data_IF_570617709684
#
_entry.id   IF_570617709684
#
_cell.length_a   1.000
_cell.length_b   1.000
_cell.length_c   1.000
_cell.angle_alpha   90.00
_cell.angle_beta   90.00
_cell.angle_gamma   90.00
#
_symmetry.space_group_name_H-M   'P 1'
#
loop_
_entity.id
_entity.type
_entity.pdbx_description
1 polymer ?
#
# COMPACT_ATOMS: atom_id res chain seq x y z
N UNK A 1 17.20 84.89 -18.13
CA UNK A 1 16.84 84.82 -19.73
C UNK A 1 16.52 83.89 -20.18
N UNK A 2 15.49 83.88 -20.72
CA UNK A 2 14.41 83.50 -21.73
C UNK A 2 14.10 82.30 -21.66
N UNK A 3 13.25 80.92 -21.74
CA UNK A 3 11.99 81.98 -22.62
C UNK A 3 11.13 80.33 -22.45
N UNK A 4 9.71 80.58 -21.58
CA UNK A 4 8.81 79.70 -21.75
C UNK A 4 8.12 79.94 -23.39
N UNK A 5 7.91 78.69 -23.57
CA UNK A 5 6.77 78.33 -24.49
C UNK A 5 5.87 77.44 -24.28
N UNK A 6 5.34 77.34 -24.45
CA UNK A 6 3.81 76.50 -24.26
C UNK A 6 3.22 75.41 -25.63
N UNK A 7 2.91 74.59 -25.58
CA UNK A 7 2.34 73.72 -26.48
C UNK A 7 1.09 72.83 -25.25
N UNK A 8 0.12 73.10 -26.00
CA UNK A 8 -1.60 72.09 -26.93
C UNK A 8 -1.21 71.06 -25.96
N UNK A 9 -2.47 71.07 -25.41
CA UNK A 9 -3.34 69.45 -24.78
C UNK A 9 -3.61 69.22 -26.02
N UNK A 10 -3.39 67.77 -26.21
CA UNK A 10 -4.16 66.06 -26.84
C UNK A 10 -4.55 65.88 -26.47
N UNK A 11 -6.17 65.46 -26.57
CA UNK A 11 -7.24 64.44 -26.34
C UNK A 11 -6.93 63.19 -26.45
N UNK A 12 -7.04 62.21 -25.11
CA UNK A 12 -6.70 61.00 -25.26
C UNK A 12 -7.60 60.30 -26.15
N UNK A 13 -7.29 59.39 -26.96
CA UNK A 13 -8.32 58.53 -27.82
C UNK A 13 -9.03 57.50 -26.64
N UNK A 14 -10.20 56.99 -27.25
CA UNK A 14 -11.65 56.15 -26.81
C UNK A 14 -10.30 54.70 -26.54
N UNK A 15 -10.64 54.49 -24.81
CA UNK A 15 -10.84 53.06 -24.41
C UNK A 15 -11.84 52.37 -25.65
N UNK A 16 -10.53 51.06 -25.87
CA UNK A 16 -11.51 49.99 -26.49
C UNK A 16 -12.02 48.85 -25.62
N UNK A 17 -13.36 48.60 -25.25
CA UNK A 17 -13.75 47.71 -24.32
C UNK A 17 -13.39 46.22 -24.95
N UNK A 18 -11.90 45.85 -24.55
CA UNK A 18 -11.61 44.16 -24.45
C UNK A 18 -12.82 43.57 -24.12
N UNK A 19 -13.96 42.68 -25.03
CA UNK A 19 -14.92 41.96 -24.42
C UNK A 19 -14.15 40.93 -22.83
N UNK A 20 -15.33 40.22 -22.35
CA UNK A 20 -15.64 39.52 -21.44
C UNK A 20 -15.58 38.18 -22.21
N UNK A 21 -13.91 37.46 -22.69
CA UNK A 21 -13.59 36.53 -22.75
C UNK A 21 -12.72 35.59 -21.50
N UNK A 22 -12.11 36.42 -20.26
CA UNK A 22 -11.54 35.53 -19.34
C UNK A 22 -11.87 34.63 -18.40
N UNK A 23 -13.12 34.54 -18.21
CA UNK A 23 -13.85 34.37 -16.75
C UNK A 23 -13.66 32.79 -16.91
N UNK A 24 -13.97 31.83 -17.89
CA UNK A 24 -14.60 30.43 -18.15
C UNK A 24 -12.74 29.51 -18.46
N UNK A 25 -11.70 30.41 -18.11
CA UNK A 25 -10.45 29.68 -18.36
C UNK A 25 -10.14 29.79 -17.10
N UNK A 26 -10.32 30.33 -16.73
CA UNK A 26 -9.61 31.22 -15.10
C UNK A 26 -9.93 30.35 -13.86
N UNK A 27 -11.29 29.63 -13.99
CA UNK A 27 -11.65 29.08 -12.86
C UNK A 27 -11.32 27.77 -12.91
N UNK A 28 -11.02 27.18 -14.42
CA UNK A 28 -10.80 25.57 -14.28
C UNK A 28 -9.23 25.09 -14.08
N UNK A 29 -8.38 26.49 -13.80
CA UNK A 29 -7.25 26.63 -13.84
C UNK A 29 -7.26 26.73 -12.23
N UNK A 30 -7.63 27.64 -11.67
CA UNK A 30 -7.92 27.82 -10.37
C UNK A 30 -8.55 26.82 -9.43
N UNK A 31 -9.58 26.02 -9.89
CA UNK A 31 -9.96 24.61 -9.66
C UNK A 31 -9.15 23.24 -9.57
N UNK A 32 -8.15 23.48 -10.32
CA UNK A 32 -6.75 22.37 -10.50
C UNK A 32 -6.09 22.79 -9.69
N UNK A 33 -5.32 23.68 -9.41
CA UNK A 33 -4.62 24.36 -8.72
C UNK A 33 -5.13 24.02 -6.85
N UNK A 34 -6.10 24.43 -6.94
CA UNK A 34 -6.90 23.66 -5.39
C UNK A 34 -6.46 22.15 -5.27
N UNK A 35 -7.05 21.43 -6.14
CA UNK A 35 -6.58 20.26 -6.25
C UNK A 35 -5.56 19.46 -6.14
N UNK A 36 -4.61 20.72 -6.80
CA UNK A 36 -3.09 20.30 -6.89
C UNK A 36 -2.71 20.16 -5.29
N UNK A 37 -2.98 21.46 -4.61
CA UNK A 37 -2.29 22.10 -3.40
C UNK A 37 -2.81 20.93 -2.08
N UNK A 38 -4.60 19.94 -2.54
CA UNK A 38 -4.83 19.64 -1.48
C UNK A 38 -4.44 18.14 -1.84
N UNK A 39 -4.39 17.82 -2.85
CA UNK A 39 -3.44 16.64 -2.74
C UNK A 39 -2.02 16.17 -2.22
N UNK A 40 -1.31 17.26 -2.65
CA UNK A 40 0.02 17.39 -1.50
C UNK A 40 0.09 17.22 -0.36
N UNK A 41 -0.94 18.44 0.13
CA UNK A 41 -1.29 18.41 1.52
C UNK A 41 -1.75 17.01 2.25
N UNK A 42 -2.84 16.28 1.64
CA UNK A 42 -3.29 15.21 2.07
C UNK A 42 -2.09 14.08 2.13
N UNK A 43 -1.60 14.26 0.95
CA UNK A 43 -0.24 13.30 1.10
C UNK A 43 1.18 13.49 1.81
N UNK A 44 0.99 14.55 2.37
CA UNK A 44 2.24 14.87 3.17
C UNK A 44 1.63 14.75 5.12
N UNK A 45 0.42 15.61 5.26
CA UNK A 45 -0.16 15.35 6.18
C UNK A 45 -1.71 14.53 6.74
N UNK A 46 -2.17 13.58 5.93
CA UNK A 46 -2.54 12.67 6.01
C UNK A 46 -3.98 13.06 5.43
N UNK A 47 -5.01 12.18 5.87
CA UNK A 47 -6.50 12.58 5.58
C UNK A 47 -7.72 13.35 6.75
N UNK A 48 -6.28 13.75 8.09
CA UNK A 48 -7.27 14.85 8.31
C UNK A 48 -7.22 16.21 8.25
N UNK A 49 -6.30 16.45 6.91
CA UNK A 49 -6.58 17.99 6.53
C UNK A 49 -7.75 18.10 6.12
N UNK A 50 -8.01 19.41 6.94
CA UNK A 50 -9.47 20.54 6.64
C UNK A 50 -9.22 21.58 5.97
N UNK A 51 -10.64 21.38 5.58
CA UNK A 51 -10.89 22.61 4.16
C UNK A 51 -10.04 23.72 4.53
N UNK A 52 -10.05 24.05 5.67
CA UNK A 52 -9.85 25.39 6.41
C UNK A 52 -7.97 25.04 5.73
N UNK A 53 -7.20 24.50 6.17
CA UNK A 53 -6.01 24.15 5.64
C UNK A 53 -5.58 24.19 4.60
N UNK A 54 -6.60 23.57 3.59
CA UNK A 54 -6.63 23.52 2.22
C UNK A 54 -6.59 24.72 1.52
N UNK A 55 -7.59 26.13 1.74
CA UNK A 55 -7.80 27.28 1.39
C UNK A 55 -6.35 27.77 1.91
N UNK A 56 -6.04 27.96 3.10
CA UNK A 56 -4.64 28.51 3.52
C UNK A 56 -3.83 27.95 2.81
N UNK A 57 -3.17 27.06 2.73
CA UNK A 57 -2.39 26.90 1.61
C UNK A 57 -2.30 26.73 0.36
N UNK A 58 -3.36 26.59 -0.29
CA UNK A 58 -3.68 27.72 -1.85
C UNK A 58 -3.77 29.02 -2.26
N UNK A 59 -4.02 29.71 -0.42
CA UNK A 59 -3.75 30.97 -0.52
C UNK A 59 -5.01 31.63 -1.11
N UNK A 60 -6.08 30.99 -0.46
CA UNK A 60 -7.59 31.19 -0.77
C UNK A 60 -8.26 31.37 0.35
N UNK A 61 -9.29 32.36 0.39
CA UNK A 61 -10.48 32.37 1.61
C UNK A 61 -10.90 31.24 1.51
N UNK A 62 -11.62 30.58 2.58
CA UNK A 62 -12.45 29.22 2.80
C UNK A 62 -13.90 29.53 1.80
N UNK A 63 -14.44 30.69 2.15
CA UNK A 63 -15.43 31.14 1.27
C UNK A 63 -15.30 30.65 -0.74
N UNK A 64 -14.29 31.42 -0.81
CA UNK A 64 -13.73 30.76 -2.12
C UNK A 64 -13.61 29.81 -2.57
N UNK A 65 -13.01 28.85 -2.02
CA UNK A 65 -12.98 27.28 -1.86
C UNK A 65 -14.25 26.75 -1.98
N UNK A 66 -15.26 26.95 -1.55
CA UNK A 66 -16.86 26.60 -1.37
C UNK A 66 -17.46 26.80 -2.71
N UNK A 67 -16.60 28.04 -3.25
CA UNK A 67 -17.55 28.01 -5.23
C UNK A 67 -16.59 27.16 -5.89
N UNK A 68 -15.89 26.22 -5.68
CA UNK A 68 -15.05 25.50 -6.30
C UNK A 68 -15.25 23.84 -6.17
N UNK A 69 -15.70 23.80 -4.69
CA UNK A 69 -15.54 22.27 -3.99
C UNK A 69 -16.69 22.57 -2.85
N UNK A 70 -17.77 21.71 -2.85
CA UNK A 70 -19.27 22.20 -1.69
C UNK A 70 -18.54 21.39 -1.03
N UNK A 71 -17.41 20.41 -0.29
CA UNK A 71 -17.14 19.66 0.48
C UNK A 71 -15.83 18.91 0.25
N UNK A 72 -15.51 18.48 1.42
CA UNK A 72 -13.79 17.54 1.31
C UNK A 72 -14.27 16.58 0.63
N UNK A 73 -14.85 15.93 0.79
CA UNK A 73 -15.17 14.72 0.01
C UNK A 73 -15.88 14.68 -1.64
N UNK A 74 -15.96 15.76 -1.58
CA UNK A 74 -16.03 16.35 -3.43
C UNK A 74 -14.56 16.74 -3.55
N UNK A 75 -13.86 16.94 -3.16
CA UNK A 75 -12.25 17.42 -3.19
C UNK A 75 -11.63 15.59 -3.48
N UNK A 76 -12.14 14.84 -2.64
CA UNK A 76 -11.44 13.15 -2.04
C UNK A 76 -12.15 12.60 -3.69
N UNK A 77 -13.18 12.73 -3.77
CA UNK A 77 -13.85 12.10 -5.11
C UNK A 77 -12.91 12.30 -6.33
N UNK A 78 -12.99 13.57 -6.52
CA UNK A 78 -12.24 14.36 -7.68
C UNK A 78 -10.91 13.98 -7.96
N UNK A 79 -10.07 13.36 -6.71
CA UNK A 79 -8.44 13.15 -6.60
C UNK A 79 -8.64 11.34 -6.93
N UNK A 80 -9.59 10.86 -6.76
CA UNK A 80 -9.44 9.34 -6.69
C UNK A 80 -10.19 8.90 -7.90
N UNK A 81 -10.71 9.49 -8.46
CA UNK A 81 -11.14 9.86 -10.29
C UNK A 81 -10.36 9.82 -11.34
N UNK A 82 -9.43 10.97 -10.58
CA UNK A 82 -8.36 11.26 -11.59
C UNK A 82 -7.38 10.18 -11.55
N UNK A 83 -7.12 9.68 -10.35
CA UNK A 83 -6.04 8.15 -10.51
C UNK A 83 -6.88 6.88 -11.14
N UNK A 84 -7.89 6.91 -10.85
CA UNK A 84 -8.60 5.80 -11.58
C UNK A 84 -8.26 5.84 -13.21
N UNK A 85 -8.69 7.27 -13.48
CA UNK A 85 -8.74 7.35 -15.06
C UNK A 85 -7.03 7.40 -15.43
N UNK A 86 -6.33 7.86 -14.90
CA UNK A 86 -4.71 7.44 -14.91
C UNK A 86 -4.60 6.06 -15.09
N UNK A 87 -4.57 5.25 -14.11
CA UNK A 87 -4.96 3.90 -14.32
C UNK A 87 -5.53 2.94 -15.41
N UNK A 88 -6.68 3.71 -15.62
CA UNK A 88 -7.17 2.73 -16.87
C UNK A 88 -6.50 3.36 -17.82
N UNK A 89 -6.16 4.71 -17.98
CA UNK A 89 -4.92 4.82 -19.41
C UNK A 89 -3.78 4.03 -19.52
N UNK A 90 -3.14 4.03 -18.74
CA UNK A 90 -2.20 2.83 -18.60
C UNK A 90 -2.38 1.74 -18.88
N UNK A 91 -3.82 0.80 -18.42
CA UNK A 91 -3.85 -0.38 -18.59
C UNK A 91 -4.43 -0.06 -20.23
N UNK A 92 -5.12 0.17 -20.54
CA UNK A 92 -5.40 0.46 -22.25
C UNK A 92 -4.78 0.90 -23.13
N UNK A 93 -3.48 1.39 -22.85
CA UNK A 93 -2.24 2.05 -23.59
C UNK A 93 -1.07 0.09 -23.54
N UNK A 94 -1.39 -0.57 -22.15
CA UNK A 94 -0.58 -1.19 -22.20
C UNK A 94 -1.01 -2.69 -23.04
N UNK A 95 -2.35 -2.82 -23.11
CA UNK A 95 -3.19 -3.73 -23.99
C UNK A 95 -2.87 -3.73 -25.25
N UNK A 96 -3.19 -2.15 -25.66
CA UNK A 96 -3.24 -1.27 -27.40
C UNK A 96 -1.68 -1.96 -27.62
N UNK A 97 -0.69 -1.79 -27.17
CA UNK A 97 0.93 -2.43 -27.49
C UNK A 97 1.23 -3.79 -27.16
N UNK A 98 0.42 -5.00 -26.97
CA UNK A 98 -0.26 -5.80 -26.89
C UNK A 98 0.06 -6.98 -28.63
N UNK A 99 -1.04 -5.68 -28.97
CA UNK A 99 -2.01 -5.72 -30.65
C UNK A 99 -0.81 -5.44 -31.71
N UNK A 100 0.26 -4.45 -31.32
CA UNK A 100 1.59 -3.88 -32.37
C UNK A 100 2.23 -5.21 -32.30
N UNK A 101 3.05 -5.13 -33.62
CA UNK A 101 4.22 -5.70 -33.28
C UNK A 101 5.41 -5.00 -32.43
N UNK A 102 5.65 -5.76 -31.32
CA UNK A 102 6.49 -4.71 -30.47
C UNK A 102 7.40 -6.30 -30.30
N UNK A 103 8.91 -6.30 -30.77
CA UNK A 103 9.84 -6.98 -30.41
C UNK A 103 10.24 -7.35 -29.17
N UNK A 104 9.76 -6.63 -28.21
CA UNK A 104 10.39 -6.61 -26.96
C UNK A 104 10.23 -7.39 -26.09
N UNK A 105 11.46 -8.34 -25.19
CA UNK A 105 10.83 -9.69 -24.30
C UNK A 105 9.68 -9.15 -23.52
N UNK A 106 9.17 -9.80 -23.31
CA UNK A 106 7.95 -10.12 -22.42
C UNK A 106 8.36 -9.62 -20.44
N UNK A 107 9.61 -10.03 -20.61
CA UNK A 107 10.44 -9.28 -19.01
C UNK A 107 9.92 -7.40 -18.97
N UNK A 108 10.49 -7.14 -20.02
CA UNK A 108 10.55 -5.79 -19.90
C UNK A 108 8.98 -4.72 -20.39
N UNK A 109 8.13 -5.86 -20.73
CA UNK A 109 6.35 -5.16 -20.88
C UNK A 109 6.31 -5.45 -19.61
N UNK A 110 6.45 -6.48 -18.49
CA UNK A 110 5.78 -6.41 -17.40
C UNK A 110 6.48 -5.56 -16.47
N UNK A 111 7.74 -5.29 -16.53
CA UNK A 111 8.58 -4.40 -15.86
C UNK A 111 8.27 -3.11 -15.94
N UNK A 112 8.22 -2.95 -17.68
CA UNK A 112 7.53 -1.44 -17.85
C UNK A 112 5.76 -0.78 -17.31
N UNK A 113 4.91 -1.80 -17.68
CA UNK A 113 3.75 -1.59 -17.11
C UNK A 113 3.77 -1.94 -15.09
N UNK A 114 4.54 -2.85 -14.82
CA UNK A 114 4.96 -2.40 -13.26
C UNK A 114 5.43 -0.88 -12.81
N UNK A 115 6.32 -0.34 -13.37
CA UNK A 115 6.87 0.56 -13.37
C UNK A 115 5.96 1.51 -13.48
N UNK A 116 4.96 1.69 -14.47
CA UNK A 116 3.91 2.89 -14.96
C UNK A 116 2.89 2.99 -14.39
N UNK A 117 2.42 1.90 -13.08
CA UNK A 117 1.98 1.77 -12.23
C UNK A 117 2.08 1.96 -10.55
N UNK A 118 3.66 2.05 -10.48
CA UNK A 118 4.38 2.13 -9.35
C UNK A 118 4.45 3.94 -9.43
N UNK A 119 4.80 4.50 -10.83
CA UNK A 119 4.87 5.68 -10.60
C UNK A 119 3.41 7.06 -10.45
N UNK A 120 2.61 5.73 -11.24
CA UNK A 120 0.72 6.50 -11.18
C UNK A 120 0.91 6.72 -9.52
N UNK A 121 1.05 5.43 -9.06
CA UNK A 121 0.49 5.55 -7.66
C UNK A 121 1.27 6.56 -6.60
N UNK A 122 2.34 7.11 -6.96
CA UNK A 122 3.54 7.67 -6.51
C UNK A 122 2.75 9.20 -7.22
N UNK A 123 2.58 9.82 -7.91
CA UNK A 123 1.92 10.41 -8.43
C UNK A 123 0.33 11.22 -8.04
N UNK A 124 -0.27 10.49 -7.28
CA UNK A 124 -1.79 10.54 -6.75
C UNK A 124 -1.54 9.82 -5.50
N UNK A 125 -0.25 10.12 -4.76
CA UNK A 125 -0.23 9.54 -3.24
C UNK A 125 -1.50 10.03 -2.01
N UNK A 126 -1.91 10.74 -2.64
CA UNK A 126 -3.33 11.43 -1.91
C UNK A 126 -4.84 10.38 -2.01
N UNK A 127 -4.86 9.66 -3.54
CA UNK A 127 -5.97 9.21 -3.75
C UNK A 127 -5.44 7.78 -2.93
N UNK A 128 -4.11 6.87 -3.33
CA UNK A 128 -3.66 5.94 -3.19
C UNK A 128 -4.01 5.61 -1.39
N UNK A 129 -3.57 6.54 -0.95
CA UNK A 129 -4.15 6.89 1.08
C UNK A 129 -5.17 6.21 1.02
N UNK A 130 -6.41 6.83 0.05
CA UNK A 130 -7.74 6.53 0.21
C UNK A 130 -8.20 5.12 -0.51
N UNK A 131 -7.54 4.54 -1.50
CA UNK A 131 -7.70 3.27 -2.53
C UNK A 131 -7.49 2.04 -0.80
N UNK A 132 -8.42 1.60 -0.59
CA UNK A 132 -8.32 0.47 0.35
C UNK A 132 -8.96 1.48 1.98
N UNK A 133 -9.67 2.18 2.30
CA UNK A 133 -10.15 2.67 3.03
C UNK A 133 -12.05 2.50 2.89
N UNK A 134 -11.65 0.99 4.52
CA UNK A 134 -12.83 0.67 4.61
C UNK A 134 -13.96 1.20 5.61
N UNK A 135 -13.34 2.97 5.79
CA UNK A 135 -13.70 3.51 7.04
C UNK A 135 -15.63 3.75 6.64
N UNK A 136 -16.45 4.24 7.61
CA UNK A 136 -17.94 4.62 7.35
C UNK A 136 -17.51 6.05 6.62
N UNK A 137 -17.71 6.35 5.19
CA UNK A 137 -17.61 7.55 4.45
C UNK A 137 -19.47 7.30 4.54
N UNK A 138 -19.29 8.68 5.13
CA UNK A 138 -21.18 9.67 4.73
C UNK A 138 -21.58 9.65 3.39
N UNK A 139 -20.54 9.81 2.19
CA UNK A 139 -20.79 9.49 1.29
C UNK A 139 -20.74 8.33 0.47
N UNK A 140 -21.80 7.89 0.24
CA UNK A 140 -21.82 6.69 -1.01
C UNK A 140 -20.83 6.76 -2.03
N UNK A 141 -20.79 7.82 -2.95
CA UNK A 141 -20.16 8.11 -4.06
C UNK A 141 -18.47 7.65 -3.23
N UNK A 142 -18.12 8.11 -2.84
CA UNK A 142 -17.00 8.30 -2.19
C UNK A 142 -16.32 6.35 -2.05
N UNK A 143 -17.54 6.25 -0.96
CA UNK A 143 -17.00 4.64 -0.55
C UNK A 143 -17.19 3.87 -2.10
N UNK A 144 -17.94 4.06 -2.93
CA UNK A 144 -18.11 3.15 -4.23
C UNK A 144 -16.37 3.39 -4.78
N UNK A 145 -16.26 4.79 -4.96
CA UNK A 145 -15.09 4.55 -5.65
C UNK A 145 -13.56 4.28 -5.06
N UNK A 146 -13.50 3.88 -3.77
CA UNK A 146 -12.22 3.36 -2.55
C UNK A 146 -12.60 2.13 -2.95
N UNK A 147 -13.85 1.37 -2.84
CA UNK A 147 -13.71 -0.23 -3.36
C UNK A 147 -13.77 -1.21 -4.31
N UNK A 148 -13.79 0.28 -5.42
CA UNK A 148 -13.40 0.02 -7.20
C UNK A 148 -11.78 -0.62 -7.10
N UNK A 149 -11.76 -2.18 -7.85
CA UNK A 149 -10.95 -2.08 -8.06
C UNK A 149 -10.12 -2.55 -9.53
N UNK A 150 -8.87 -1.80 -9.57
CA UNK A 150 -8.35 -1.22 -10.77
C UNK A 150 -8.10 -2.03 -12.17
N UNK A 151 -9.32 -2.64 -12.24
CA UNK A 151 -9.38 -3.30 -13.44
C UNK A 151 -8.89 -3.89 -15.24
N UNK A 152 -8.80 -2.32 -15.62
CA UNK A 152 -7.71 -2.47 -16.65
C UNK A 152 -6.47 -2.58 -16.28
N UNK A 153 -5.86 -2.13 -15.12
CA UNK A 153 -4.12 -2.57 -14.85
C UNK A 153 -4.11 -3.88 -14.90
N UNK A 154 -5.14 -4.98 -14.25
CA UNK A 154 -5.45 -6.56 -14.10
C UNK A 154 -5.55 -6.93 -15.05
N UNK A 155 -6.10 -6.43 -15.91
CA UNK A 155 -6.63 -7.38 -17.10
C UNK A 155 -5.23 -7.31 -17.85
N UNK A 156 -4.56 -5.76 -18.15
CA UNK A 156 -3.45 -5.49 -18.79
C UNK A 156 -1.98 -6.58 -18.68
N UNK A 157 -2.41 -6.16 -17.32
CA UNK A 157 -0.95 -7.72 -17.16
C UNK A 157 -1.40 -8.78 -16.89
N UNK A 158 -2.46 -9.64 -16.69
CA UNK A 158 -2.69 -10.45 -16.78
C UNK A 158 -2.32 -10.68 -18.34
N UNK A 159 -2.73 -10.25 -19.40
CA UNK A 159 -2.56 -10.58 -21.20
C UNK A 159 -0.85 -10.36 -21.19
N UNK A 160 -0.52 -9.57 -20.95
CA UNK A 160 0.80 -9.80 -20.55
C UNK A 160 1.42 -10.73 -19.85
N UNK A 161 0.81 -11.12 -19.12
CA UNK A 161 1.42 -12.96 -18.64
C UNK A 161 0.97 -13.88 -19.30
N UNK A 162 -0.22 -13.77 -20.24
CA UNK A 162 -0.55 -14.95 -21.01
C UNK A 162 0.25 -14.69 -22.26
N UNK A 163 0.68 -13.49 -22.49
CA UNK A 163 1.92 -13.80 -24.01
C UNK A 163 2.80 -14.29 -23.24
N UNK A 164 3.36 -14.28 -22.26
CA UNK A 164 4.47 -14.69 -21.73
C UNK A 164 4.53 -15.99 -21.52
N UNK A 165 3.24 -16.73 -21.30
CA UNK A 165 3.30 -17.49 -20.84
C UNK A 165 3.29 -18.84 -22.70
N UNK A 166 2.63 -17.96 -23.56
CA UNK A 166 2.73 -18.41 -24.82
C UNK A 166 4.11 -18.17 -25.35
N UNK A 167 5.12 -17.18 -24.83
CA UNK A 167 6.32 -17.31 -25.53
C UNK A 167 7.01 -18.55 -24.78
N UNK A 168 6.72 -19.30 -23.81
CA UNK A 168 7.30 -20.30 -23.28
C UNK A 168 8.02 -19.44 -22.26
N UNK A 169 8.05 -18.37 -21.96
CA UNK A 169 9.28 -17.23 -20.86
C UNK A 169 8.35 -17.52 -19.37
N UNK A 170 7.32 -17.88 -19.16
CA UNK A 170 6.23 -18.31 -17.92
C UNK A 170 6.16 -19.34 -17.86
N UNK A 171 6.29 -20.14 -16.58
CA UNK A 171 5.89 -21.29 -16.46
C UNK A 171 4.26 -22.01 -16.46
N UNK A 172 4.31 -23.24 -16.76
CA UNK A 172 2.66 -23.41 -17.05
C UNK A 172 1.60 -23.56 -16.31
N UNK A 173 2.21 -24.07 -14.87
CA UNK A 173 1.79 -24.15 -13.39
C UNK A 173 1.74 -23.31 -13.14
N UNK A 174 1.65 -21.98 -13.14
CA UNK A 174 1.68 -20.32 -12.52
C UNK A 174 -0.18 -20.15 -12.59
N UNK A 175 -0.72 -19.94 -11.39
CA UNK A 175 -1.55 -19.30 -11.88
C UNK A 175 -1.89 -17.70 -12.14
N UNK A 176 -1.95 -17.45 -13.48
CA UNK A 176 -1.99 -16.32 -13.89
C UNK A 176 -2.85 -15.21 -13.60
N UNK A 177 -4.45 -15.38 -13.24
CA UNK A 177 -5.00 -14.36 -12.29
C UNK A 177 -4.82 -13.98 -11.09
N UNK A 178 -4.13 -14.84 -10.18
CA UNK A 178 -3.39 -14.66 -8.82
C UNK A 178 -2.23 -13.85 -9.07
N UNK A 179 -1.55 -14.33 -10.11
CA UNK A 179 -0.07 -13.74 -10.32
C UNK A 179 -0.41 -12.02 -11.19
N UNK A 180 -1.32 -11.44 -11.94
CA UNK A 180 -1.47 -10.57 -12.15
C UNK A 180 -2.10 -9.55 -11.38
N UNK A 181 -2.88 -10.33 -10.40
CA UNK A 181 -3.89 -9.22 -9.17
C UNK A 181 -2.47 -8.91 -8.24
N UNK A 182 -1.15 -10.10 -8.11
CA UNK A 182 0.11 -9.62 -7.08
C UNK A 182 0.83 -8.64 -7.56
N UNK A 183 1.04 -8.91 -9.23
CA UNK A 183 1.79 -7.69 -9.45
C UNK A 183 1.54 -6.44 -9.34
N UNK A 184 0.11 -6.50 -9.65
CA UNK A 184 -1.03 -4.72 -9.11
C UNK A 184 -0.20 -4.49 -8.50
N UNK A 185 -0.80 -5.15 -7.27
CA UNK A 185 -1.25 -5.06 -5.65
C UNK A 185 0.12 -3.87 -5.12
N UNK A 186 1.05 -4.82 -5.45
CA UNK A 186 2.72 -4.96 -5.42
C UNK A 186 3.03 -3.25 -6.10
N UNK A 187 2.63 -3.14 -7.25
CA UNK A 187 3.22 -2.08 -7.88
C UNK A 187 2.60 -1.01 -7.14
N UNK A 188 1.30 -0.75 -6.90
CA UNK A 188 0.42 0.14 -6.04
C UNK A 188 0.88 0.41 -4.66
N UNK A 189 1.25 -0.65 -4.55
CA UNK A 189 2.00 -0.51 -2.68
C UNK A 189 3.33 0.26 -3.05
N UNK A 190 3.98 0.60 -3.98
CA UNK A 190 5.54 1.19 -4.05
C UNK A 190 5.24 2.79 -3.51
N UNK A 191 3.76 3.28 -4.25
CA UNK A 191 3.50 4.62 -3.61
C UNK A 191 4.05 4.51 -2.46
N UNK A 192 3.19 3.96 -1.03
CA UNK A 192 3.62 4.22 0.09
C UNK A 192 4.73 4.29 0.39
N UNK A 193 5.62 3.22 -0.14
CA UNK A 193 7.00 3.10 0.32
C UNK A 193 8.16 4.25 -0.51
N UNK A 194 8.00 4.78 -0.95
CA UNK A 194 8.47 5.87 -2.14
C UNK A 194 8.31 6.75 -1.00
N UNK A 195 6.90 7.02 -0.77
CA UNK A 195 6.67 8.17 0.36
C UNK A 195 7.54 8.27 1.30
N UNK A 196 7.47 7.02 2.08
CA UNK A 196 7.83 6.99 3.52
C UNK A 196 9.93 6.60 3.24
N UNK A 197 10.35 6.91 2.25
CA UNK A 197 11.92 5.92 2.08
C UNK A 197 12.86 7.51 1.21
N UNK A 198 12.07 8.20 0.14
CA UNK A 198 12.26 8.49 -0.36
C UNK A 198 13.12 7.91 -1.61
N UNK A 199 12.44 6.37 -2.01
CA UNK A 199 13.12 5.61 -2.84
C UNK A 199 13.01 6.05 -4.58
N UNK A 200 13.57 5.63 -5.64
CA UNK A 200 13.28 5.68 -7.08
C UNK A 200 12.03 4.45 -6.96
N UNK A 201 10.79 4.99 -7.47
CA UNK A 201 9.42 4.17 -7.93
C UNK A 201 9.98 3.30 -8.90
N UNK A 202 10.52 3.81 -9.91
CA UNK A 202 11.04 2.93 -10.76
C UNK A 202 12.20 1.58 -10.86
N UNK A 203 13.39 2.01 -9.80
CA UNK A 203 13.81 0.82 -9.01
C UNK A 203 13.62 0.12 -8.30
N UNK A 204 12.64 0.12 -7.36
CA UNK A 204 11.66 -0.41 -6.57
C UNK A 204 10.57 -1.32 -7.04
N UNK A 205 9.67 -0.81 -8.50
CA UNK A 205 9.64 -1.64 -9.06
C UNK A 205 9.82 -2.57 -9.98
N UNK A 206 11.06 -2.05 -10.71
CA UNK A 206 11.98 -3.27 -11.22
C UNK A 206 12.33 -4.55 -10.84
N UNK A 207 13.07 -3.69 -9.13
CA UNK A 207 13.91 -5.20 -8.38
C UNK A 207 12.50 -5.87 -7.89
N UNK A 208 11.26 -5.40 -7.58
CA UNK A 208 9.89 -6.33 -7.34
C UNK A 208 9.65 -6.98 -8.41
N UNK A 209 9.74 -6.57 -9.41
CA UNK A 209 9.25 -7.57 -10.88
C UNK A 209 10.24 -8.50 -11.27
N UNK A 210 11.78 -8.15 -11.39
CA UNK A 210 12.61 -9.28 -11.36
C UNK A 210 12.68 -10.23 -10.09
N UNK A 211 12.67 -9.97 -8.38
CA UNK A 211 12.24 -10.90 -7.42
C UNK A 211 10.70 -11.89 -7.68
N UNK A 212 10.17 -11.14 -8.13
CA UNK A 212 8.72 -12.08 -8.98
C UNK A 212 9.08 -13.10 -9.98
N UNK A 213 9.59 -12.43 -11.08
CA UNK A 213 9.99 -13.28 -12.10
C UNK A 213 10.94 -14.45 -11.51
N UNK A 214 12.34 -13.87 -11.07
CA UNK A 214 13.21 -14.79 -11.76
C UNK A 214 13.81 -15.61 -10.27
N UNK A 215 13.27 -15.05 -8.76
CA UNK A 215 13.02 -14.99 -7.38
C UNK A 215 14.65 -14.93 -7.36
N UNK A 216 14.50 -15.40 -5.51
CA UNK A 216 15.53 -15.06 -4.64
C UNK A 216 16.69 -16.72 -4.82
N UNK A 217 16.04 -17.62 -4.45
CA UNK A 217 16.77 -18.87 -4.75
C UNK A 217 17.72 -19.12 -5.22
N UNK A 218 19.25 -19.41 -5.64
CA UNK A 218 20.11 -20.00 -6.38
C UNK A 218 19.47 -20.94 -7.02
N UNK A 219 18.84 -21.87 -6.07
CA UNK A 219 18.66 -23.26 -6.50
C UNK A 219 17.43 -23.16 -6.43
N UNK A 220 16.41 -23.67 -7.32
CA UNK A 220 14.61 -23.66 -7.01
C UNK A 220 14.23 -24.84 -6.01
N UNK A 221 14.11 -24.81 -4.46
CA UNK A 221 13.31 -25.43 -3.44
C UNK A 221 12.45 -26.22 -3.81
N UNK A 222 12.43 -27.75 -3.64
CA UNK A 222 10.90 -27.90 -3.67
C UNK A 222 9.96 -27.93 -2.14
N UNK A 223 9.01 -27.91 -2.39
CA UNK A 223 7.91 -28.09 -0.90
C UNK A 223 8.26 -29.04 0.04
N UNK A 224 8.47 -30.19 -0.61
CA UNK A 224 8.73 -31.21 0.21
C UNK A 224 10.06 -30.82 1.40
N UNK A 225 10.81 -30.37 0.71
CA UNK A 225 12.70 -30.13 1.84
C UNK A 225 12.25 -28.65 1.82
N UNK A 226 11.48 -27.43 2.25
CA UNK A 226 10.60 -26.56 2.88
C UNK A 226 10.09 -27.17 4.09
N UNK A 227 9.11 -27.54 3.53
CA UNK A 227 7.79 -28.24 4.36
C UNK A 227 8.43 -29.14 5.74
N UNK A 228 9.20 -29.36 5.66
CA UNK A 228 10.39 -30.54 6.69
C UNK A 228 11.61 -29.70 7.21
N UNK A 229 12.16 -28.69 6.74
CA UNK A 229 12.57 -27.81 7.57
C UNK A 229 12.63 -27.28 8.86
N UNK A 230 13.86 -27.33 9.62
CA UNK A 230 13.59 -26.96 11.36
C UNK A 230 12.83 -25.06 11.21
N UNK A 231 13.51 -24.95 10.39
CA UNK A 231 12.74 -23.13 10.39
C UNK A 231 11.42 -23.16 9.92
N UNK A 232 10.32 -23.92 9.46
CA UNK A 232 9.43 -23.86 9.22
C UNK A 232 8.43 -24.47 10.70
N UNK A 233 9.45 -25.81 11.00
CA UNK A 233 8.93 -26.05 12.52
C UNK A 233 8.77 -25.39 13.52
N UNK A 234 9.80 -24.47 13.51
CA UNK A 234 9.99 -23.37 14.49
C UNK A 234 9.07 -22.51 13.92
N UNK A 235 8.28 -22.02 12.98
CA UNK A 235 7.55 -21.37 12.79
C UNK A 235 6.29 -21.59 13.38
N UNK A 236 5.79 -23.09 12.66
CA UNK A 236 4.86 -24.03 13.41
C UNK A 236 4.43 -23.87 14.80
N UNK A 237 5.73 -24.32 15.78
CA UNK A 237 5.79 -24.17 17.42
C UNK A 237 5.18 -22.99 17.49
N UNK A 238 5.38 -21.59 16.99
CA UNK A 238 5.03 -20.40 17.22
C UNK A 238 3.49 -19.89 16.92
N UNK A 239 3.16 -20.70 15.95
CA UNK A 239 1.63 -20.48 15.34
C UNK A 239 0.80 -21.26 16.29
N UNK A 240 1.05 -22.30 16.49
CA UNK A 240 0.28 -23.00 17.48
C UNK A 240 0.20 -22.55 18.63
N UNK A 241 0.84 -21.35 19.47
CA UNK A 241 0.67 -20.99 20.61
C UNK A 241 -0.29 -19.32 20.57
N UNK A 242 -0.42 -19.39 19.09
CA UNK A 242 -1.94 -18.31 19.09
C UNK A 242 -2.85 -18.81 19.11
N UNK A 243 -3.36 -20.35 18.95
CA UNK A 243 -4.27 -20.59 19.04
C UNK A 243 -5.56 -20.44 20.80
N UNK A 244 -3.93 -20.63 21.50
CA UNK A 244 -4.93 -20.67 22.68
C UNK A 244 -5.04 -18.92 23.62
N UNK A 245 -5.24 -18.02 22.86
CA UNK A 245 -5.72 -16.68 22.65
C UNK A 245 -6.75 -16.16 22.88
N UNK A 246 -7.70 -17.33 21.81
CA UNK A 246 -9.06 -17.18 21.77
C UNK A 246 -9.94 -17.35 22.93
N UNK A 247 -9.20 -18.46 24.00
CA UNK A 247 -9.98 -18.74 25.19
C UNK A 247 -10.13 -17.53 26.47
N UNK A 248 -9.54 -16.29 25.83
CA UNK A 248 -9.69 -14.93 27.19
C UNK A 248 -11.48 -15.21 27.75
N UNK A 249 -11.20 -15.57 29.23
CA UNK A 249 -12.37 -16.29 29.88
C UNK A 249 -13.51 -14.58 29.71
N UNK A 250 -14.22 -15.18 28.90
CA UNK A 250 -15.82 -14.36 28.61
C UNK A 250 -16.08 -13.25 29.66
N UNK A 251 -15.70 -13.86 31.40
CA UNK A 251 -16.13 -12.62 32.54
C UNK A 251 -14.61 -11.68 32.35
N UNK A 252 -13.52 -11.67 31.56
CA UNK A 252 -12.65 -10.84 31.80
C UNK A 252 -13.16 -9.72 30.85
N UNK A 253 -14.03 -8.69 31.62
CA UNK A 253 -13.74 -7.06 30.73
C UNK A 253 -13.05 -6.60 29.80
N UNK A 254 -12.11 -6.61 30.46
CA UNK A 254 -10.73 -6.05 29.51
C UNK A 254 -10.36 -6.80 28.39
N UNK A 255 -10.54 -7.93 28.08
CA UNK A 255 -10.26 -8.72 27.34
C UNK A 255 -11.41 -8.69 26.22
N UNK A 256 -12.49 -8.70 26.60
CA UNK A 256 -14.44 -8.40 25.86
C UNK A 256 -13.89 -6.78 25.25
N UNK A 257 -13.43 -6.12 26.07
CA UNK A 257 -13.38 -4.76 25.23
C UNK A 257 -12.18 -4.42 24.77
N UNK A 258 -11.03 -4.94 24.51
CA UNK A 258 -9.65 -5.61 23.53
C UNK A 258 -10.46 -5.52 22.21
N UNK A 259 -11.22 -7.08 22.34
CA UNK A 259 -11.72 -7.79 21.34
C UNK A 259 -12.73 -6.64 20.62
N UNK A 260 -13.61 -5.93 21.17
CA UNK A 260 -14.24 -5.09 20.62
C UNK A 260 -13.79 -3.92 19.55
N UNK A 261 -13.01 -3.82 20.39
CA UNK A 261 -12.19 -2.29 19.86
C UNK A 261 -11.24 -2.68 18.65
N UNK A 262 -10.74 -3.86 19.03
CA UNK A 262 -10.30 -4.13 17.47
C UNK A 262 -10.96 -4.43 16.48
N UNK A 263 -12.48 -4.82 16.23
CA UNK A 263 -13.06 -5.75 15.90
C UNK A 263 -13.67 -3.88 15.21
N UNK A 264 -13.61 -2.77 15.94
CA UNK A 264 -14.00 -1.87 15.40
C UNK A 264 -13.39 -1.03 14.57
N UNK A 265 -11.72 -1.15 15.07
CA UNK A 265 -11.07 -0.33 14.77
C UNK A 265 -10.63 -0.97 12.98
N UNK A 266 -10.57 -2.32 13.04
CA UNK A 266 -10.29 -3.36 11.69
C UNK A 266 -11.60 -2.46 10.67
N UNK A 267 -12.56 -2.66 11.25
CA UNK A 267 -14.12 -2.17 10.55
C UNK A 267 -14.19 -0.95 9.88
N UNK A 268 -14.20 -0.26 10.83
CA UNK A 268 -14.31 1.25 10.62
C UNK A 268 -13.09 2.02 10.35
N UNK A 269 -12.15 2.07 10.73
CA UNK A 269 -10.86 2.71 11.29
C UNK A 269 -10.48 3.12 12.65
N UNK A 270 -9.62 3.14 13.08
CA UNK A 270 -8.92 3.97 14.45
C UNK A 270 -9.47 5.65 14.47
N UNK A 271 -9.20 6.21 13.41
CA UNK A 271 -9.60 7.83 13.33
C UNK A 271 -11.48 7.86 13.58
N UNK A 272 -12.27 7.31 13.14
CA UNK A 272 -13.71 7.38 13.75
C UNK A 272 -13.89 6.52 14.17
N UNK A 273 -13.78 5.85 15.04
CA UNK A 273 -14.35 4.82 15.89
C UNK A 273 -13.92 5.75 17.12
N UNK A 274 -14.82 5.85 17.87
CA UNK A 274 -15.07 6.72 19.45
C UNK A 274 -15.37 5.50 20.37
N UNK A 275 -15.17 5.76 21.65
CA UNK A 275 -14.68 4.96 22.61
C UNK A 275 -16.74 4.82 22.97
N UNK A 276 -17.18 5.70 22.53
CA UNK A 276 -18.96 5.17 22.74
C UNK A 276 -19.35 4.67 21.77
N UNK A 277 -19.03 4.26 20.80
CA UNK A 277 -19.23 3.09 19.99
C UNK A 277 -18.59 1.95 20.29
N UNK A 278 -17.47 1.73 20.81
CA UNK A 278 -17.12 0.40 21.67
C UNK A 278 -17.58 0.22 22.66
N UNK A 279 -17.93 1.10 23.78
CA UNK A 279 -18.72 1.00 24.53
C UNK A 279 -20.01 0.28 24.06
N UNK A 280 -20.60 0.92 23.22
CA UNK A 280 -22.06 0.64 22.69
C UNK A 280 -21.89 -1.14 22.01
N UNK A 281 -20.98 -1.17 21.07
CA UNK A 281 -20.47 -2.92 20.77
C UNK A 281 -20.47 -3.55 21.85
N UNK A 282 -19.76 -3.40 22.76
CA UNK A 282 -19.78 -3.83 24.05
C UNK A 282 -20.11 -4.64 24.72
N UNK A 283 -21.81 -3.57 24.76
CA UNK A 283 -22.75 -3.59 26.06
C UNK A 283 -22.25 -3.03 27.17
N UNK A 284 -21.53 -2.26 27.35
CA UNK A 284 -20.94 -1.31 27.97
C UNK A 284 -21.69 -0.22 28.38
N UNK A 285 -20.92 0.96 29.38
CA UNK A 285 -21.31 1.95 29.55
C UNK A 285 -19.64 2.66 29.40
N UNK A 286 -19.71 3.75 28.75
CA UNK A 286 -18.51 4.71 28.41
C UNK A 286 -18.02 4.56 29.59
N UNK A 287 -17.86 4.56 30.83
CA UNK A 287 -17.34 5.26 32.14
C UNK A 287 -16.81 3.80 32.50
N UNK A 288 -17.26 2.58 32.39
CA UNK A 288 -16.31 1.13 32.31
C UNK A 288 -15.33 1.23 31.64
N UNK A 289 -15.69 1.20 30.14
CA UNK A 289 -14.72 1.12 29.01
C UNK A 289 -13.73 2.22 29.69
N UNK A 290 -13.60 3.65 29.79
CA UNK A 290 -12.38 4.46 30.71
C UNK A 290 -11.83 3.47 31.79
N UNK A 291 -12.65 3.31 32.75
CA UNK A 291 -11.89 2.71 33.80
C UNK A 291 -10.98 1.44 33.81
N UNK A 292 -11.23 0.16 32.75
CA UNK A 292 -10.84 -0.80 32.63
C UNK A 292 -9.58 -0.77 31.21
N UNK A 293 -9.90 0.20 30.58
CA UNK A 293 -8.62 0.26 29.49
C UNK A 293 -7.83 1.77 29.18
N UNK A 294 -8.74 2.80 29.68
CA UNK A 294 -8.17 4.08 30.06
C UNK A 294 -8.53 4.66 28.43
N UNK A 295 -7.82 5.50 27.87
CA UNK A 295 -7.54 6.01 26.67
C UNK A 295 -7.92 5.36 25.34
N UNK A 296 -8.38 6.16 24.12
CA UNK A 296 -8.61 4.93 23.02
C UNK A 296 -6.91 4.81 22.27
N UNK A 297 -6.17 5.79 22.89
CA UNK A 297 -4.80 5.73 22.30
C UNK A 297 -4.19 4.28 22.64
N UNK A 298 -4.28 3.64 24.19
CA UNK A 298 -4.07 3.17 25.26
C UNK A 298 -4.37 1.16 24.52
N UNK A 299 -6.01 1.77 24.16
CA UNK A 299 -6.62 0.71 23.32
C UNK A 299 -5.31 0.22 22.35
N UNK A 300 -5.59 1.60 21.03
CA UNK A 300 -4.55 0.91 20.02
C UNK A 300 -2.99 0.50 20.44
N UNK A 301 -2.66 1.36 21.29
CA UNK A 301 -1.17 0.57 22.18
C UNK A 301 -0.97 -0.98 21.99
N UNK A 302 -2.45 -1.58 22.96
CA UNK A 302 -1.82 -2.54 24.02
C UNK A 302 -2.52 -3.71 22.65
N UNK A 303 -3.20 -3.33 21.80
CA UNK A 303 -3.65 -4.25 20.43
C UNK A 303 -2.38 -4.56 19.76
N UNK A 304 -1.96 -3.28 19.28
CA UNK A 304 -0.90 -3.07 18.03
C UNK A 304 0.47 -3.73 18.60
N UNK A 305 0.70 -3.61 20.01
CA UNK A 305 1.82 -4.31 20.42
C UNK A 305 1.52 -5.54 21.49
N UNK A 306 0.14 -6.19 21.47
CA UNK A 306 0.18 -7.90 21.41
C UNK A 306 0.36 -8.49 19.77
N UNK A 307 -0.25 -7.53 19.04
CA UNK A 307 0.33 -8.18 17.79
C UNK A 307 1.46 -8.19 17.36
N UNK A 308 2.29 -6.84 17.48
CA UNK A 308 3.51 -7.18 17.04
C UNK A 308 4.88 -8.06 17.80
N UNK A 309 4.67 -8.37 19.18
CA UNK A 309 4.87 -9.42 19.91
C UNK A 309 4.99 -10.69 19.59
N UNK A 310 3.78 -11.02 19.08
CA UNK A 310 3.28 -12.02 18.81
C UNK A 310 4.04 -12.62 17.35
N UNK A 311 4.19 -11.69 16.54
CA UNK A 311 4.75 -11.59 14.89
C UNK A 311 6.29 -11.74 15.17
N UNK A 312 6.32 -10.80 16.03
CA UNK A 312 8.19 -11.34 16.58
C UNK A 312 8.81 -12.16 16.82
N UNK A 313 7.86 -12.87 17.94
CA UNK A 313 7.92 -13.94 18.57
C UNK A 313 8.14 -15.58 17.01
N UNK A 314 7.52 -15.18 16.26
CA UNK A 314 7.35 -16.49 15.22
C UNK A 314 8.71 -15.94 14.32
N UNK A 315 8.99 -14.19 13.67
CA UNK A 315 10.32 -14.08 13.38
C UNK A 315 11.52 -14.84 14.04
N UNK A 316 11.47 -13.88 15.50
CA UNK A 316 12.74 -14.55 16.41
C UNK A 316 12.87 -16.30 16.26
N UNK A 317 12.15 -17.01 16.18
CA UNK A 317 12.19 -18.64 16.61
C UNK A 317 12.68 -18.96 15.14
N UNK A 318 12.18 -18.19 14.25
CA UNK A 318 12.56 -18.80 12.76
C UNK A 318 13.66 -18.15 12.43
N UNK A 319 14.43 -17.04 12.81
CA UNK A 319 15.87 -16.81 12.53
C UNK A 319 16.79 -17.34 13.26
N UNK A 320 16.33 -17.89 14.81
CA UNK A 320 17.63 -18.53 15.65
C UNK A 320 17.54 -20.15 15.01
N UNK A 321 16.55 -21.00 14.41
CA UNK A 321 16.45 -21.95 14.46
C UNK A 321 17.74 -22.31 13.10
N UNK A 322 18.11 -23.85 13.04
CA UNK A 322 19.47 -24.26 12.43
C UNK A 322 18.66 -24.65 11.05
N UNK A 323 18.58 -23.80 10.23
CA UNK A 323 18.46 -23.69 9.24
C UNK A 323 19.04 -22.73 8.31
N UNK A 324 19.03 -23.13 6.75
CA UNK A 324 19.31 -22.26 5.65
C UNK A 324 18.53 -21.04 5.24
N UNK A 325 19.27 -20.11 4.65
CA UNK A 325 18.82 -18.76 4.31
C UNK A 325 17.49 -18.62 3.84
N UNK A 326 17.55 -19.92 2.76
CA UNK A 326 16.19 -19.68 1.92
C UNK A 326 15.11 -20.97 2.52
N UNK A 327 15.55 -21.42 3.51
CA UNK A 327 14.48 -22.19 4.26
C UNK A 327 14.07 -20.89 5.61
N UNK A 328 14.68 -20.21 6.07
CA UNK A 328 13.97 -19.37 6.82
C UNK A 328 13.45 -18.28 6.13
N UNK A 329 13.59 -17.49 4.89
CA UNK A 329 12.77 -16.78 3.88
C UNK A 329 11.50 -17.56 4.00
N UNK A 330 11.24 -18.64 3.79
CA UNK A 330 9.74 -19.79 3.83
C UNK A 330 9.18 -19.65 4.76
N UNK A 331 10.02 -19.85 5.80
CA UNK A 331 9.22 -20.37 7.07
C UNK A 331 9.11 -18.77 7.86
N UNK A 332 9.48 -17.72 7.29
CA UNK A 332 9.00 -15.98 7.60
C UNK A 332 7.89 -16.04 6.65
N UNK A 333 7.89 -16.48 5.53
CA UNK A 333 6.21 -16.29 4.78
C UNK A 333 5.44 -17.03 5.39
N UNK A 334 5.60 -18.39 5.67
CA UNK A 334 4.31 -19.00 6.96
C UNK A 334 3.82 -18.52 7.93
N UNK A 335 5.17 -17.28 8.88
CA UNK A 335 4.37 -16.73 9.78
C UNK A 335 3.45 -15.89 9.81
N UNK A 336 4.04 -14.91 8.51
CA UNK A 336 3.27 -13.83 7.64
C UNK A 336 1.48 -14.14 6.88
N UNK A 337 1.78 -15.49 6.76
CA UNK A 337 0.91 -15.98 5.92
C UNK A 337 -0.42 -16.38 7.24
N UNK A 338 -0.03 -17.02 8.09
CA UNK A 338 -0.75 -17.12 9.40
C UNK A 338 -0.99 -16.13 10.45
N UNK A 339 0.19 -15.28 10.32
CA UNK A 339 -0.05 -13.88 11.03
C UNK A 339 -1.82 -12.61 10.71
N UNK A 340 -1.58 -13.17 9.06
CA UNK A 340 -2.95 -12.10 8.50
C UNK A 340 -4.08 -12.93 8.56
N UNK A 341 -4.12 -14.42 7.86
CA UNK A 341 -5.15 -15.36 8.55
C UNK A 341 -5.85 -14.91 10.05
N UNK A 342 -5.05 -15.00 11.02
CA UNK A 342 -4.93 -14.85 12.83
C UNK A 342 -5.72 -13.53 13.05
N UNK A 343 -5.34 -12.53 12.74
CA UNK A 343 -4.70 -11.37 12.80
C UNK A 343 -5.22 -10.22 11.82
N UNK A 344 -6.18 -10.53 11.28
CA UNK A 344 -6.78 -9.53 9.76
C UNK A 344 -7.29 -8.31 10.25
N UNK A 345 -7.51 -8.40 11.80
CA UNK A 345 -8.14 -7.09 11.97
C UNK A 345 -7.29 -6.27 12.72
N UNK A 346 -6.04 -6.49 13.01
CA UNK A 346 -4.68 -5.65 13.78
C UNK A 346 -4.27 -5.29 12.60
N UNK A 347 -3.98 -6.02 11.47
CA UNK A 347 -3.51 -6.16 10.20
C UNK A 347 -3.91 -4.94 9.05
N UNK A 348 -5.47 -4.82 9.07
CA UNK A 348 -6.20 -4.01 8.41
C UNK A 348 -6.08 -2.38 9.63
N UNK A 349 -6.22 -2.45 10.76
CA UNK A 349 -5.85 -1.41 11.49
C UNK A 349 -4.37 -0.83 11.22
N UNK A 350 -3.19 -1.62 11.04
CA UNK A 350 -2.13 -1.65 10.60
C UNK A 350 -1.71 -0.73 9.39
N UNK A 351 -2.26 -1.58 8.06
CA UNK A 351 -2.82 -0.89 6.85
C UNK A 351 -3.28 0.86 6.44
N UNK A 352 -4.43 0.55 7.31
CA UNK A 352 -4.82 1.61 7.88
C UNK A 352 -3.90 3.23 8.02
N UNK A 353 -3.28 2.83 9.49
CA UNK A 353 -2.42 3.57 10.01
C UNK A 353 -0.96 3.76 8.77
N UNK A 354 -0.58 3.38 8.24
CA UNK A 354 0.60 3.41 7.38
C UNK A 354 -0.03 4.00 6.00
N UNK A 355 -0.76 4.33 6.03
CA UNK A 355 -1.69 5.46 5.02
C UNK A 355 -2.16 6.26 5.35
N UNK A 356 -2.80 6.18 6.14
CA UNK A 356 -3.30 7.29 6.98
C UNK A 356 -2.46 8.29 8.02
N UNK A 357 -1.63 7.66 8.19
CA UNK A 357 -0.82 8.79 9.15
C UNK A 357 0.27 9.39 8.28
N UNK A 358 1.05 10.32 8.89
CA UNK A 358 2.13 11.10 8.05
C UNK A 358 3.40 10.32 8.38
N UNK A 359 4.27 10.13 7.10
CA UNK A 359 5.11 9.51 6.96
C UNK A 359 6.04 8.85 8.04
N UNK A 360 6.42 10.29 8.69
CA UNK A 360 7.14 9.74 10.04
C UNK A 360 6.63 9.40 11.12
N UNK A 361 5.28 9.65 11.39
CA UNK A 361 4.51 8.92 12.94
C UNK A 361 4.81 7.72 12.66
N UNK A 362 5.27 7.46 14.42
CA UNK A 362 5.72 5.65 14.55
C UNK A 362 4.23 5.04 14.75
N UNK A 363 4.31 3.68 14.13
CA UNK A 363 3.47 2.79 14.09
C UNK A 363 3.13 1.85 15.39
N UNK A 364 2.35 2.15 16.24
CA UNK A 364 1.88 0.95 17.74
C UNK A 364 2.43 -0.41 17.27
N UNK A 365 3.68 -0.80 17.97
CA UNK A 365 3.42 -2.50 17.66
C UNK A 365 4.23 -2.73 16.50
N UNK A 366 4.84 -1.84 15.74
CA UNK A 366 5.54 -1.87 14.20
C UNK A 366 6.89 -2.10 14.75
N UNK A 367 7.46 -3.09 14.39
CA UNK A 367 8.99 -3.60 15.03
C UNK A 367 9.84 -3.29 12.96
N UNK A 368 9.44 -2.46 12.17
CA UNK A 368 10.11 -2.45 11.15
C UNK A 368 11.47 -1.98 11.22
N UNK A 369 12.14 -0.99 11.82
CA UNK A 369 13.57 -0.65 11.79
C UNK A 369 14.01 -2.42 12.55
N UNK A 370 13.65 -3.13 13.01
CA UNK A 370 13.92 -4.01 14.07
C UNK A 370 14.14 -5.76 12.60
N UNK A 371 12.66 -5.60 11.94
CA UNK A 371 12.81 -6.50 10.92
C UNK A 371 13.42 -6.38 9.76
N UNK A 372 13.96 -4.85 9.45
CA UNK A 372 14.86 -4.55 8.26
C UNK A 372 16.42 -4.52 8.91
N UNK A 373 16.28 -5.02 9.94
CA UNK A 373 17.98 -5.24 10.25
C UNK A 373 17.95 -6.63 10.38
N UNK A 374 16.91 -7.42 10.36
CA UNK A 374 17.09 -8.70 10.71
C UNK A 374 17.24 -9.72 8.88
N UNK A 375 16.40 -9.26 8.25
CA UNK A 375 15.78 -9.04 7.32
C UNK A 375 17.25 -9.12 5.91
N UNK A 376 18.15 -7.71 6.45
CA UNK A 376 19.63 -7.59 6.03
C UNK A 376 20.43 -8.70 5.91
N UNK A 377 20.44 -9.16 7.26
CA UNK A 377 21.70 -10.00 7.85
C UNK A 377 21.18 -11.52 7.54
N UNK A 378 20.15 -11.28 7.19
CA UNK A 378 19.41 -13.20 6.28
C UNK A 378 20.11 -12.98 5.01
N UNK A 379 19.72 -11.98 4.48
CA UNK A 379 20.03 -11.70 2.93
C UNK A 379 21.48 -11.53 2.71
N UNK A 380 22.08 -11.00 3.49
CA UNK A 380 23.59 -11.06 3.52
C UNK A 380 24.66 -12.56 3.43
N UNK A 381 23.44 -12.99 4.89
CA UNK A 381 24.08 -14.18 5.04
C UNK A 381 24.33 -15.46 3.56
N UNK A 382 22.27 -15.32 3.47
CA UNK A 382 22.26 -16.36 1.81
C UNK A 382 23.00 -16.09 0.58
N UNK A 383 23.38 -14.76 0.53
CA UNK A 383 24.29 -14.25 -0.39
C UNK A 383 25.48 -14.51 -0.48
N UNK A 384 26.10 -14.52 0.63
CA UNK A 384 28.18 -15.20 1.11
C UNK A 384 27.67 -16.34 1.26
N UNK A 385 26.37 -17.76 1.37
CA UNK A 385 26.56 -18.76 1.05
C UNK A 385 26.14 -19.09 -0.26
N UNK A 386 26.03 -18.49 -1.45
CA UNK A 386 25.80 -18.92 -2.41
C UNK A 386 24.35 -19.27 -2.90
N UNK A 387 22.76 -19.25 -1.57
CA UNK A 387 21.78 -19.73 -2.22
C UNK A 387 21.02 -18.57 -2.15
N UNK A 388 20.98 -17.51 -1.99
CA UNK A 388 20.72 -16.35 -2.64
C UNK A 388 21.06 -15.66 -3.67
N UNK A 389 20.56 -15.71 -4.68
CA UNK A 389 20.94 -14.69 -6.04
C UNK A 389 20.44 -13.31 -6.14
N UNK A 390 21.00 -12.08 -5.90
CA UNK A 390 21.06 -11.06 -5.60
C UNK A 390 21.79 -10.36 -6.82
N UNK A 391 21.59 -9.25 -7.68
CA UNK A 391 21.26 -8.60 -8.33
C UNK A 391 21.90 -7.13 -7.60
N UNK A 392 22.71 -6.35 -8.54
CA UNK A 392 22.48 -4.84 -7.66
C UNK A 392 21.23 -4.46 -7.45
N UNK A 393 20.94 -3.69 -6.28
CA UNK A 393 20.55 -2.64 -5.58
C UNK A 393 21.33 -2.99 -4.25
N UNK A 394 21.54 -2.05 -3.49
CA UNK A 394 21.45 -2.18 -2.16
C UNK A 394 20.83 -3.65 -1.28
N UNK A 395 21.73 -3.90 -0.55
CA UNK A 395 20.94 -4.61 0.43
C UNK A 395 20.07 -4.32 1.26
N UNK A 396 19.88 -2.90 1.20
CA UNK A 396 18.83 -2.30 2.19
C UNK A 396 17.37 -2.23 1.41
N UNK A 397 17.61 -1.77 0.34
CA UNK A 397 16.49 -1.82 -1.06
C UNK A 397 15.66 -3.02 -1.08
N UNK A 398 16.83 -4.16 -1.62
CA UNK A 398 16.61 -5.68 -1.09
C UNK A 398 15.40 -6.35 -0.23
N UNK A 399 15.91 -5.88 1.27
CA UNK A 399 15.49 -6.07 2.60
C UNK A 399 13.99 -5.53 2.02
N UNK A 400 14.03 -4.22 2.20
CA UNK A 400 12.55 -3.30 2.08
C UNK A 400 11.42 -4.33 1.21
N UNK A 401 11.98 -4.71 -0.36
CA UNK A 401 11.30 -5.38 -0.93
C UNK A 401 11.04 -7.06 -0.88
N UNK A 402 12.13 -7.30 -0.20
CA UNK A 402 11.49 -8.62 0.49
C UNK A 402 10.31 -8.97 1.62
N UNK A 403 10.89 -7.90 2.14
CA UNK A 403 9.69 -7.49 3.47
C UNK A 403 8.27 -7.21 2.89
N UNK A 404 8.40 -6.56 2.23
CA UNK A 404 6.52 -6.20 1.28
C UNK A 404 5.87 -7.25 0.65
N UNK A 405 7.13 -8.50 0.00
CA UNK A 405 6.73 -9.42 -0.80
C UNK A 405 6.22 -10.70 -0.29
N UNK A 406 6.80 -10.26 1.21
CA UNK A 406 6.52 -11.70 2.29
C UNK A 406 4.88 -11.12 2.50
N UNK A 407 4.58 -10.15 2.25
CA UNK A 407 2.67 -10.27 2.64
C UNK A 407 1.83 -10.17 1.27
N UNK A 408 1.13 -11.54 2.05
CA UNK A 408 0.31 -11.58 0.94
C UNK A 408 -1.07 -10.84 0.77
N UNK A 409 -1.36 -10.50 -0.33
CA UNK A 409 -2.89 -9.86 -0.05
C UNK A 409 -3.83 -10.51 0.27
N UNK A 410 -4.29 -9.87 1.10
CA UNK A 410 -5.58 -10.53 2.12
C UNK A 410 -6.72 -10.90 1.09
N UNK A 411 -7.22 -10.86 0.30
CA UNK A 411 -7.93 -10.92 -1.02
C UNK A 411 -7.47 -12.43 -1.68
N UNK A 412 -6.23 -12.63 -1.62
CA UNK A 412 -5.86 -13.46 -2.28
C UNK A 412 -5.70 -15.04 -1.48
N UNK A 413 -5.22 -14.78 0.05
CA UNK A 413 -5.33 -15.66 0.84
C UNK A 413 -6.35 -16.11 1.39
N UNK A 414 -7.23 -15.11 1.49
CA UNK A 414 -9.34 -15.52 1.42
C UNK A 414 -9.32 -16.88 -0.01
N UNK A 415 -9.45 -16.01 -1.12
CA UNK A 415 -9.86 -16.89 -2.28
C UNK A 415 -8.86 -18.72 -2.03
N UNK A 416 -7.84 -18.50 -1.78
CA UNK A 416 -6.96 -19.70 -1.70
C UNK A 416 -6.56 -20.51 -0.57
N UNK A 417 -6.80 -19.82 0.22
CA UNK A 417 -6.40 -20.53 1.83
C UNK A 417 -4.92 -20.12 1.56
N UNK A 418 -4.61 -20.83 3.04
CA UNK A 418 -2.94 -20.76 3.87
C UNK A 418 -2.18 -21.39 2.69
N UNK A 419 -2.43 -22.64 2.62
CA UNK A 419 -1.39 -23.29 2.11
C UNK A 419 -1.00 -22.84 0.44
N UNK A 420 -2.37 -23.14 -0.50
CA UNK A 420 -1.70 -22.23 -1.70
C UNK A 420 -1.19 -20.46 -1.67
N UNK A 421 -1.67 -20.10 -0.73
CA UNK A 421 -1.09 -18.93 -0.43
C UNK A 421 0.64 -18.80 -0.42
N UNK A 422 1.01 -20.03 0.34
CA UNK A 422 2.10 -19.75 0.28
C UNK A 422 2.55 -20.62 -0.16
N UNK A 423 2.70 -21.44 -0.88
CA UNK A 423 3.33 -21.77 -2.35
C UNK A 423 3.33 -20.32 -3.44
N UNK A 424 1.89 -19.75 -3.48
CA UNK A 424 2.05 -18.58 -4.15
C UNK A 424 3.36 -17.60 -3.43
N UNK A 425 3.53 -17.52 -2.50
CA UNK A 425 4.73 -17.09 -2.14
C UNK A 425 6.26 -17.73 -2.23
N UNK A 426 6.11 -19.04 -2.68
CA UNK A 426 7.62 -19.43 -2.98
C UNK A 426 7.65 -19.50 -4.00
N UNK A 427 6.42 -19.36 -4.96
CA UNK A 427 6.79 -19.46 -6.41
C UNK A 427 6.92 -18.03 -6.65
N UNK A 428 6.47 -17.17 -6.01
CA UNK A 428 7.05 -15.30 -6.51
C UNK A 428 8.09 -14.83 -6.22
N UNK A 429 8.33 -15.37 -4.83
CA UNK A 429 9.87 -15.03 -4.01
C UNK A 429 10.74 -15.73 -3.87
N UNK A 430 10.85 -16.81 -3.83
CA UNK A 430 12.24 -18.19 -4.17
C UNK A 430 12.42 -18.52 -5.22
N UNK A 431 11.16 -18.97 -6.10
CA UNK A 431 11.99 -19.89 -7.21
C UNK A 431 11.48 -19.21 -8.30
N UNK A 432 11.02 -17.80 -8.51
CA UNK A 432 10.38 -17.54 -9.66
C UNK A 432 9.31 -17.85 -10.57
N UNK A 433 8.97 -16.97 -11.20
CA UNK A 433 7.54 -17.30 -12.03
C UNK A 433 8.33 -17.44 -13.68
N UNK A 434 9.26 -17.28 -14.10
CA UNK A 434 9.74 -17.48 -15.05
C UNK A 434 10.81 -18.36 -15.16
N UNK A 435 10.21 -19.32 -16.47
CA UNK A 435 11.07 -20.41 -16.79
C UNK A 435 12.94 -20.02 -16.75
N UNK A 436 13.45 -20.96 -16.32
CA UNK A 436 14.60 -20.43 -15.83
C UNK A 436 15.80 -21.12 -17.29
N UNK A 437 16.26 -20.30 -18.02
CA UNK A 437 17.56 -20.71 -19.15
C UNK A 437 18.36 -21.82 -18.71
N UNK A 438 18.09 -22.98 -19.10
CA UNK A 438 19.14 -24.04 -19.21
C UNK A 438 20.89 -23.44 -18.77
#
# INVERSE_FOLDING_TARGET
>A
MARAESLTKGRPPAAVRVGQAGVADDSGTRRTEILHTAASLIASSGLRTSLQEIADAAGILPGSLYHHFDSKEAILIELIRRYQEDLNRIGQTAQARLDEPDSRPVPEKIIELGSAIANCAVQHGAALQMSFYEGPSADPELMKLTQQPPMAIQEAMLQTLRAGRWSGYIKPDIDLPTLADRICQTMLQVGLAVMRHNSSADQVAELLCRIILQGLAARSPTDSALDRSNAFAAANGVIETWADDRDANPSDKAAHVLAVARMEFGRRGYEVTTIRDIASAAGLGTGTVYRVIGSKDELLASIMESFGRKVEAGWVSVLRSDATPVEKLDALSWVNVNALDRFSDEFRIQLAWMRQSPPNTPNPGWLYATRLRQMKSLLSEGIRAGEISAGPPSTTMLARCVIGLQWIPENILRAVGKRAALVHARDTVLRGVAVRAK
#
